data_IF_591187738305
#
_entry.id   IF_591187738305
#
_cell.length_a   1.000
_cell.length_b   1.000
_cell.length_c   1.000
_cell.angle_alpha   90.00
_cell.angle_beta   90.00
_cell.angle_gamma   90.00
#
_symmetry.space_group_name_H-M   'P 1'
#
loop_
_entity.id
_entity.type
_entity.pdbx_description
1 polymer ?
#
# COMPACT_ATOMS: atom_id res chain seq x y z
N UNK A 1 10.06 -15.22 -12.12
CA UNK A 1 9.07 -15.18 -10.95
C UNK A 1 9.86 -14.17 -10.24
N UNK A 2 9.15 -13.15 -9.85
CA UNK A 2 9.56 -12.10 -9.00
C UNK A 2 8.97 -12.16 -7.55
N UNK A 3 9.56 -12.41 -6.55
CA UNK A 3 8.72 -12.85 -5.30
C UNK A 3 9.38 -11.46 -4.30
N UNK A 4 8.38 -10.66 -3.78
CA UNK A 4 8.66 -9.79 -2.77
C UNK A 4 8.35 -10.12 -1.83
N UNK A 5 9.42 -10.01 -0.55
CA UNK A 5 9.20 -11.06 0.72
C UNK A 5 8.45 -9.48 1.42
N UNK A 6 7.86 -10.68 2.81
CA UNK A 6 7.11 -9.73 3.91
C UNK A 6 8.26 -8.92 4.47
N UNK A 7 8.08 -7.58 4.27
CA UNK A 7 8.99 -6.54 5.10
C UNK A 7 9.97 -5.91 3.90
N UNK A 8 10.05 -6.24 2.74
CA UNK A 8 10.84 -5.69 1.95
C UNK A 8 10.25 -4.09 1.31
N UNK A 9 8.96 -4.07 1.63
CA UNK A 9 8.58 -2.78 0.93
C UNK A 9 8.06 -2.05 2.45
N UNK A 10 8.13 -0.54 2.42
CA UNK A 10 8.22 0.28 3.35
C UNK A 10 6.53 0.75 3.59
N UNK A 11 6.09 0.59 4.41
CA UNK A 11 4.96 1.18 4.61
C UNK A 11 5.02 2.25 5.00
N UNK A 12 4.40 3.42 4.75
CA UNK A 12 4.03 4.97 4.30
C UNK A 12 2.50 5.51 5.11
N UNK A 13 2.94 6.63 5.82
CA UNK A 13 1.46 7.28 5.93
C UNK A 13 0.95 7.89 4.28
N UNK A 14 -0.55 7.25 4.58
CA UNK A 14 -1.15 7.98 3.14
C UNK A 14 -1.61 9.38 3.46
N UNK A 15 -1.59 10.24 2.12
CA UNK A 15 -1.90 11.43 2.56
C UNK A 15 -3.26 11.78 2.65
N UNK A 16 -2.94 13.06 3.44
CA UNK A 16 -3.85 13.47 4.50
C UNK A 16 -5.26 14.21 3.31
N UNK A 17 -5.01 14.10 2.10
CA UNK A 17 -5.83 14.80 1.15
C UNK A 17 -6.99 14.05 0.99
N UNK A 18 -6.96 12.53 0.74
CA UNK A 18 -7.53 11.61 0.79
C UNK A 18 -7.99 11.03 2.30
N UNK A 19 -7.61 10.63 3.23
CA UNK A 19 -7.71 10.60 4.52
C UNK A 19 -8.03 10.99 5.89
N UNK A 20 -9.13 10.85 6.62
CA UNK A 20 -9.06 11.37 7.30
C UNK A 20 -8.25 10.93 9.07
N UNK A 21 -7.64 11.34 9.68
CA UNK A 21 -7.30 10.93 10.93
C UNK A 21 -5.65 10.09 10.30
N UNK A 22 -5.27 9.51 11.21
CA UNK A 22 -4.01 7.93 10.62
C UNK A 22 -4.07 7.13 10.35
N UNK A 23 -3.91 7.18 8.36
CA UNK A 23 -3.82 5.89 8.21
C UNK A 23 -2.25 5.24 7.03
N UNK A 24 -2.16 4.58 7.43
CA UNK A 24 -0.96 3.48 6.75
C UNK A 24 -1.12 2.85 5.47
N UNK A 25 -0.22 2.52 4.59
CA UNK A 25 -0.23 1.52 3.25
C UNK A 25 0.86 1.16 3.12
N UNK A 26 0.88 0.02 2.61
CA UNK A 26 1.57 -1.05 2.31
C UNK A 26 1.87 -1.40 1.30
N UNK A 27 2.44 -1.33 -0.12
CA UNK A 27 2.07 -1.74 -1.34
C UNK A 27 2.06 -3.22 -1.50
N UNK A 28 1.50 -3.88 -1.71
CA UNK A 28 1.14 -5.66 -2.06
C UNK A 28 1.78 -5.86 -3.64
N UNK A 29 1.40 -5.27 -4.44
CA UNK A 29 1.31 -6.11 -5.83
C UNK A 29 1.26 -4.34 -6.48
N UNK A 30 2.34 -3.86 -8.07
CA UNK A 30 1.69 -3.47 -8.54
C UNK A 30 2.34 -4.36 -10.10
N UNK A 31 1.40 -4.26 -11.16
CA UNK A 31 1.95 -4.77 -11.98
C UNK A 31 1.96 -3.89 -13.60
N UNK A 32 2.92 -4.55 -14.31
CA UNK A 32 2.99 -3.35 -15.38
C UNK A 32 2.17 -3.85 -16.26
N UNK A 33 2.32 -2.97 -17.52
CA UNK A 33 1.08 -3.22 -18.95
C UNK A 33 1.59 -4.98 -19.32
N UNK A 34 0.43 -5.21 -19.85
CA UNK A 34 -0.62 -4.76 -19.95
C UNK A 34 -1.70 -4.80 -18.95
N UNK A 35 -1.58 -5.79 -17.97
CA UNK A 35 -1.67 -6.08 -16.50
C UNK A 35 -2.22 -4.44 -15.46
N UNK A 36 -2.90 -4.17 -15.30
CA UNK A 36 -3.64 -3.20 -14.80
C UNK A 36 -4.19 -3.19 -12.72
N UNK A 37 -3.56 -4.43 -12.58
CA UNK A 37 -3.83 -5.00 -10.62
C UNK A 37 -2.87 -4.14 -10.21
N UNK A 38 -3.35 -3.34 -9.15
CA UNK A 38 -2.89 -3.06 -8.30
C UNK A 38 -3.15 -3.42 -6.55
N UNK A 39 -2.54 -3.71 -5.54
CA UNK A 39 -3.08 -4.21 -4.18
C UNK A 39 -2.61 -3.18 -3.36
N UNK A 40 -2.86 -2.79 -1.93
CA UNK A 40 -2.25 -2.21 -1.73
C UNK A 40 -3.05 -2.57 0.19
N UNK A 41 -2.25 -2.76 0.88
CA UNK A 41 -2.98 -2.83 2.35
C UNK A 41 -3.04 -1.79 3.43
N UNK A 42 -3.90 -1.42 3.60
CA UNK A 42 -4.24 -0.06 4.14
C UNK A 42 -4.74 -0.15 5.79
N UNK A 43 -3.99 0.38 6.86
CA UNK A 43 -4.31 0.36 8.06
C UNK A 43 -4.67 1.37 8.52
N UNK A 44 -5.96 1.75 9.33
CA UNK A 44 -6.77 2.75 10.48
C UNK A 44 -6.00 2.92 11.26
N UNK A 45 -5.53 3.93 12.03
CA UNK A 45 -5.48 3.94 13.77
C UNK A 45 -6.79 4.20 14.62
N UNK A 46 -7.32 3.92 15.57
CA UNK A 46 -8.21 4.26 16.14
C UNK A 46 -8.04 6.01 15.88
N UNK A 47 -9.45 6.47 15.92
CA UNK A 47 -9.82 8.15 15.86
C UNK A 47 -9.36 8.45 17.09
#
# INVERSE_FOLDING_TARGET
>A
MKIIACGSVPTIIAPDKYFTGRVLQTPIIEKEAPARLRATLVSFEPG
#
